data_IF_182609538952
#
_entry.id   IF_182609538952
#
_cell.length_a   1.000
_cell.length_b   1.000
_cell.length_c   1.000
_cell.angle_alpha   90.00
_cell.angle_beta   90.00
_cell.angle_gamma   90.00
#
_symmetry.space_group_name_H-M   'P 1'
#
loop_
_entity.id
_entity.type
_entity.pdbx_description
1 polymer ?
#
# COMPACT_ATOMS: atom_id res chain seq x y z
N UNK A 1 -60.55 -0.88 -8.41
CA UNK A 1 -60.66 0.33 -7.47
C UNK A 1 -59.83 0.59 -7.03
N UNK A 2 -58.69 0.95 -7.53
CA UNK A 2 -58.71 2.98 -7.38
C UNK A 2 -57.92 3.37 -5.38
N UNK A 3 -56.59 3.58 -5.32
CA UNK A 3 -56.23 4.77 -4.78
C UNK A 3 -54.73 4.54 -4.79
N UNK A 4 -54.29 5.42 -5.51
CA UNK A 4 -52.45 5.90 -5.99
C UNK A 4 -52.53 7.38 -5.06
N UNK A 5 -52.20 7.30 -4.22
CA UNK A 5 -51.78 8.68 -3.58
C UNK A 5 -50.59 9.23 -4.01
N UNK A 6 -50.10 9.74 -4.65
CA UNK A 6 -49.11 10.65 -5.06
C UNK A 6 -48.60 11.90 -4.34
N UNK A 7 -47.54 11.44 -3.60
CA UNK A 7 -46.70 12.59 -2.85
C UNK A 7 -45.58 13.07 -3.48
N UNK A 8 -46.04 14.14 -4.02
CA UNK A 8 -44.86 15.29 -4.98
C UNK A 8 -44.80 16.10 -3.96
N UNK A 9 -43.30 16.00 -3.28
CA UNK A 9 -43.20 16.91 -2.84
C UNK A 9 -42.77 18.35 -3.38
N UNK A 10 -42.84 19.33 -2.84
CA UNK A 10 -42.47 20.46 -4.20
C UNK A 10 -41.52 21.69 -3.47
N UNK A 11 -40.28 21.83 -4.83
CA UNK A 11 -38.89 22.09 -4.93
C UNK A 11 -39.03 23.04 -4.19
N UNK A 12 -37.49 23.02 -3.83
CA UNK A 12 -36.93 24.22 -3.19
C UNK A 12 -37.10 25.75 -4.08
N UNK A 13 -36.69 27.38 -3.61
CA UNK A 13 -36.53 27.76 -3.97
C UNK A 13 -35.34 28.02 -4.45
N UNK A 14 -34.51 28.82 -5.43
CA UNK A 14 -33.41 29.22 -6.11
C UNK A 14 -33.14 30.10 -5.87
N UNK A 15 -31.97 30.59 -5.19
CA UNK A 15 -31.34 32.52 -4.95
C UNK A 15 -31.15 33.14 -5.87
N UNK A 16 -31.97 34.17 -5.88
CA UNK A 16 -31.75 34.55 -6.61
C UNK A 16 -30.46 35.84 -7.14
N UNK A 17 -29.80 35.87 -8.26
CA UNK A 17 -28.85 36.56 -8.61
C UNK A 17 -28.97 37.58 -8.84
N UNK A 18 -28.94 38.58 -7.68
CA UNK A 18 -29.30 40.38 -8.23
C UNK A 18 -27.48 40.42 -8.98
N UNK A 19 -28.03 41.40 -10.01
CA UNK A 19 -27.05 41.99 -11.21
C UNK A 19 -26.73 42.84 -10.69
N UNK A 20 -25.73 43.37 -10.69
CA UNK A 20 -25.27 44.70 -10.22
C UNK A 20 -25.50 45.75 -10.96
N UNK A 21 -25.99 46.62 -11.09
CA UNK A 21 -26.77 48.34 -11.92
C UNK A 21 -25.27 48.72 -12.54
N UNK A 22 -25.39 49.02 -14.06
CA UNK A 22 -24.71 49.84 -14.89
C UNK A 22 -24.23 50.57 -14.44
N UNK A 23 -24.83 51.50 -13.44
CA UNK A 23 -24.21 52.63 -12.35
C UNK A 23 -22.74 52.39 -11.25
N UNK A 24 -22.97 51.62 -10.62
CA UNK A 24 -21.51 50.49 -10.22
C UNK A 24 -20.65 50.16 -10.99
N UNK A 25 -20.68 49.81 -12.33
CA UNK A 25 -19.51 49.47 -13.66
C UNK A 25 -19.03 50.74 -13.61
N UNK A 26 -19.87 51.36 -13.84
CA UNK A 26 -19.19 53.00 -14.86
C UNK A 26 -18.46 53.72 -13.93
N UNK A 27 -18.66 54.00 -12.36
CA UNK A 27 -17.75 54.39 -11.44
C UNK A 27 -16.41 53.28 -11.22
N UNK A 28 -16.32 52.02 -11.17
CA UNK A 28 -15.02 51.02 -11.31
C UNK A 28 -14.21 51.42 -12.77
N UNK A 29 -15.00 51.98 -13.44
CA UNK A 29 -14.06 52.18 -14.82
C UNK A 29 -13.53 53.41 -15.09
N UNK A 30 -14.54 54.89 -14.74
CA UNK A 30 -13.94 55.87 -14.14
C UNK A 30 -12.71 55.89 -12.73
N UNK A 31 -12.54 54.97 -12.08
CA UNK A 31 -11.36 55.03 -11.17
C UNK A 31 -10.54 54.51 -11.53
N UNK A 32 -10.80 53.46 -12.58
CA UNK A 32 -9.57 52.76 -13.37
C UNK A 32 -8.77 53.56 -14.46
N UNK A 33 -9.68 54.73 -14.76
CA UNK A 33 -8.89 55.46 -15.82
C UNK A 33 -7.93 56.62 -14.98
N UNK A 34 -8.83 56.94 -13.72
CA UNK A 34 -7.60 57.98 -13.27
C UNK A 34 -6.79 57.28 -12.30
N UNK A 35 -6.66 56.19 -11.97
CA UNK A 35 -5.27 55.80 -11.41
C UNK A 35 -4.51 55.50 -12.58
N UNK A 36 -4.98 55.19 -13.75
CA UNK A 36 -3.73 54.91 -14.95
C UNK A 36 -3.32 55.87 -15.25
N UNK A 37 -4.35 57.13 -15.51
CA UNK A 37 -3.97 58.63 -16.03
C UNK A 37 -2.64 59.07 -14.23
N UNK A 38 -2.75 58.65 -13.52
CA UNK A 38 -1.90 59.26 -12.15
C UNK A 38 -0.81 58.07 -12.36
N UNK A 39 -0.61 57.53 -12.31
CA UNK A 39 0.67 56.11 -12.80
C UNK A 39 1.26 56.90 -14.24
N UNK A 40 0.59 57.09 -15.45
CA UNK A 40 1.09 57.78 -16.35
C UNK A 40 1.72 59.09 -16.06
N UNK A 41 1.35 59.73 -14.95
CA UNK A 41 1.67 61.15 -14.95
C UNK A 41 3.06 61.00 -13.86
N UNK A 42 3.02 59.81 -13.44
CA UNK A 42 3.94 59.88 -12.54
C UNK A 42 5.65 59.13 -12.78
N UNK A 43 5.19 58.47 -14.34
CA UNK A 43 6.34 58.00 -15.03
C UNK A 43 6.96 59.26 -15.73
N UNK A 44 6.07 59.90 -16.27
CA UNK A 44 6.42 61.12 -17.23
C UNK A 44 7.29 62.08 -16.35
N UNK A 45 6.90 62.74 -14.84
CA UNK A 45 7.64 63.39 -14.07
C UNK A 45 8.58 62.89 -13.26
N UNK A 46 9.23 61.42 -13.67
CA UNK A 46 10.66 61.36 -13.01
C UNK A 46 11.71 61.74 -14.32
N UNK A 47 12.46 62.70 -12.81
CA UNK A 47 13.51 63.19 -13.86
C UNK A 47 14.50 62.26 -13.97
N UNK A 48 15.13 62.15 -15.45
CA UNK A 48 16.06 61.28 -15.84
C UNK A 48 17.58 61.63 -15.37
N UNK A 49 17.46 60.72 -14.19
CA UNK A 49 19.19 61.05 -13.54
C UNK A 49 20.47 60.45 -14.38
N UNK A 50 20.57 61.56 -15.56
CA UNK A 50 22.04 61.45 -16.55
C UNK A 50 23.12 61.69 -15.60
N UNK A 51 23.38 60.37 -14.57
CA UNK A 51 24.85 60.21 -14.23
C UNK A 51 26.30 60.23 -15.08
N UNK A 52 27.04 61.64 -14.94
CA UNK A 52 28.20 61.56 -15.37
C UNK A 52 29.58 60.81 -15.25
N UNK A 53 29.60 59.84 -16.26
CA UNK A 53 30.89 59.07 -15.44
C UNK A 53 31.86 59.62 -14.94
N UNK A 54 32.06 58.93 -13.74
CA UNK A 54 33.55 59.12 -13.03
C UNK A 54 34.55 58.07 -13.02
N UNK A 55 35.55 58.08 -13.87
CA UNK A 55 36.21 57.67 -14.77
C UNK A 55 37.12 56.92 -12.89
N UNK A 56 36.67 55.39 -12.47
CA UNK A 56 37.56 54.88 -11.65
C UNK A 56 38.27 53.81 -12.50
N UNK A 57 39.05 53.81 -12.54
CA UNK A 57 40.36 52.30 -12.44
C UNK A 57 39.94 51.65 -11.59
N UNK A 58 38.98 50.22 -11.77
CA UNK A 58 38.87 49.22 -11.16
C UNK A 58 38.56 47.92 -11.98
N UNK A 59 39.42 47.12 -12.11
CA UNK A 59 39.46 46.14 -13.22
C UNK A 59 38.92 44.92 -12.46
N UNK A 60 37.11 44.42 -12.48
CA UNK A 60 36.65 43.45 -12.41
C UNK A 60 37.26 42.82 -13.90
N UNK A 61 37.96 41.88 -13.81
CA UNK A 61 37.93 40.47 -14.61
C UNK A 61 37.01 39.96 -14.46
N UNK A 62 35.94 40.06 -15.50
CA UNK A 62 35.04 38.85 -15.40
C UNK A 62 35.12 38.15 -16.43
N UNK A 63 35.88 36.97 -16.21
CA UNK A 63 35.64 35.44 -16.93
C UNK A 63 36.44 35.55 -18.77
N UNK A 64 38.00 35.62 -18.51
CA UNK A 64 38.26 34.90 -19.53
C UNK A 64 38.00 33.39 -19.83
N UNK A 65 38.27 33.10 -20.94
CA UNK A 65 37.60 31.85 -21.76
C UNK A 65 38.38 30.74 -20.92
N UNK A 66 39.25 30.99 -20.05
CA UNK A 66 40.35 30.17 -19.32
C UNK A 66 39.50 29.64 -17.67
N UNK A 67 38.49 30.22 -17.05
CA UNK A 67 38.71 29.43 -15.68
C UNK A 67 38.45 28.07 -15.63
N UNK A 68 39.58 27.11 -15.68
CA UNK A 68 39.62 25.91 -15.08
C UNK A 68 37.95 25.44 -13.90
N UNK A 69 37.36 25.00 -14.46
CA UNK A 69 36.08 24.71 -13.43
C UNK A 69 36.53 23.28 -12.38
N UNK A 70 36.15 23.47 -11.07
CA UNK A 70 36.32 22.06 -10.39
C UNK A 70 35.16 21.33 -10.37
N UNK A 71 35.17 19.96 -11.23
CA UNK A 71 33.95 19.27 -11.18
C UNK A 71 34.33 17.76 -10.58
N UNK A 72 33.00 17.46 -9.86
CA UNK A 72 33.81 15.77 -9.61
C UNK A 72 33.17 14.55 -10.72
N UNK A 73 33.79 13.92 -10.65
CA UNK A 73 33.58 12.80 -11.82
C UNK A 73 33.53 11.60 -10.94
N UNK A 74 32.54 10.73 -12.00
CA UNK A 74 32.76 8.77 -11.70
C UNK A 74 32.90 8.22 -12.81
N UNK A 75 33.28 7.03 -12.92
CA UNK A 75 33.43 6.42 -13.65
C UNK A 75 31.92 5.17 -14.29
N UNK A 76 31.67 5.64 -16.17
CA UNK A 76 31.20 4.52 -16.63
C UNK A 76 31.40 3.46 -15.95
N UNK A 77 30.53 2.23 -15.53
CA UNK A 77 30.73 0.76 -15.57
C UNK A 77 30.08 0.14 -16.07
N UNK A 78 29.48 -0.84 -16.42
CA UNK A 78 29.82 -1.97 -16.83
C UNK A 78 28.77 -2.82 -15.33
N UNK A 79 27.61 -3.26 -15.41
CA UNK A 79 27.01 -3.47 -14.10
C UNK A 79 25.73 -4.78 -14.71
N UNK A 80 24.98 -4.91 -13.93
CA UNK A 80 23.70 -5.94 -14.05
C UNK A 80 23.00 -4.34 -13.27
N UNK A 81 21.56 -4.29 -14.01
CA UNK A 81 20.29 -3.21 -13.28
C UNK A 81 19.22 -3.85 -13.37
N UNK A 82 18.46 -3.63 -12.20
CA UNK A 82 17.29 -4.52 -12.49
C UNK A 82 16.40 -3.65 -12.65
N UNK A 83 15.80 -3.45 -13.77
CA UNK A 83 14.64 -3.30 -14.25
C UNK A 83 12.99 -2.99 -13.24
N UNK A 84 12.79 -2.19 -12.21
CA UNK A 84 11.83 -2.48 -11.60
C UNK A 84 10.68 -1.72 -12.19
N UNK A 85 9.23 -1.90 -10.86
CA UNK A 85 8.29 -1.60 -11.26
C UNK A 85 8.18 -0.59 -10.15
N UNK A 86 8.12 0.67 -9.33
CA UNK A 86 7.41 0.92 -7.96
C UNK A 86 5.59 1.21 -8.30
N UNK A 87 5.19 0.58 -7.18
CA UNK A 87 3.39 0.92 -6.96
C UNK A 87 3.32 1.32 -5.25
N UNK A 88 2.20 1.45 -5.12
CA UNK A 88 1.15 1.24 -4.16
C UNK A 88 0.56 -0.30 -3.82
N UNK A 89 0.58 -0.85 -2.97
CA UNK A 89 -0.30 -2.04 -2.24
C UNK A 89 -0.78 -1.82 -1.35
N UNK A 90 -1.95 -3.06 -1.67
CA UNK A 90 -2.67 -3.41 -0.17
C UNK A 90 -2.49 -4.83 0.32
N UNK A 91 -1.94 -5.24 1.34
CA UNK A 91 -1.82 -6.37 1.61
C UNK A 91 -3.36 -7.29 2.29
N UNK A 92 -3.62 -7.94 1.25
CA UNK A 92 -4.80 -8.69 2.09
C UNK A 92 -4.58 -10.57 2.44
N UNK A 93 -5.47 -10.74 3.13
CA UNK A 93 -5.64 -12.17 3.25
C UNK A 93 -5.60 -13.02 2.09
N UNK A 94 -5.14 -14.08 2.41
CA UNK A 94 -5.33 -15.52 1.67
C UNK A 94 -6.13 -15.61 1.11
N UNK A 95 -6.91 -16.21 2.30
CA UNK A 95 -8.52 -16.60 2.68
C UNK A 95 -8.82 -15.61 3.74
N UNK A 96 -10.30 -15.37 3.84
CA UNK A 96 -10.74 -15.20 5.43
C UNK A 96 -12.43 -15.96 5.10
N UNK A 97 -12.36 -16.75 6.40
CA UNK A 97 -13.63 -17.39 6.56
C UNK A 97 -14.09 -16.95 7.96
N UNK A 98 -15.79 -16.37 7.86
CA UNK A 98 -16.67 -16.07 8.83
C UNK A 98 -17.15 -16.94 9.46
N UNK A 99 -17.07 -17.34 10.60
CA UNK A 99 -17.32 -19.41 11.17
C UNK A 99 -18.24 -18.76 11.63
N UNK A 100 -19.69 -19.56 11.23
CA UNK A 100 -21.21 -19.20 11.28
C UNK A 100 -21.04 -20.84 12.00
N UNK A 101 -22.35 -20.55 12.55
CA UNK A 101 -22.78 -22.23 13.36
C UNK A 101 -24.09 -22.28 11.98
N UNK A 102 -24.73 -23.45 12.15
CA UNK A 102 -25.56 -24.20 11.50
C UNK A 102 -26.69 -24.66 12.11
N UNK A 103 -26.74 -24.45 13.63
CA UNK A 103 -27.85 -24.60 14.33
C UNK A 103 -27.80 -23.89 15.40
N UNK A 104 -29.04 -23.45 15.70
CA UNK A 104 -29.26 -22.18 16.98
C UNK A 104 -29.40 -23.06 18.23
N UNK A 105 -28.83 -22.18 19.29
CA UNK A 105 -28.47 -22.70 20.75
C UNK A 105 -27.73 -22.13 21.47
N UNK A 106 -27.51 -22.46 22.64
CA UNK A 106 -26.35 -21.58 23.65
C UNK A 106 -25.16 -22.24 23.62
N UNK A 107 -24.23 -20.85 23.43
CA UNK A 107 -22.53 -21.07 23.34
C UNK A 107 -21.89 -21.55 24.93
N UNK A 108 -21.71 -23.07 24.90
CA UNK A 108 -21.48 -23.61 25.77
C UNK A 108 -19.95 -23.71 26.15
N UNK A 109 -19.09 -23.87 24.91
CA UNK A 109 -17.48 -23.42 25.32
C UNK A 109 -17.00 -22.99 23.98
N UNK A 110 -15.95 -22.46 24.45
CA UNK A 110 -15.14 -21.97 23.46
C UNK A 110 -13.76 -22.47 23.43
N UNK A 111 -13.15 -23.00 22.65
CA UNK A 111 -12.12 -23.85 22.72
C UNK A 111 -10.62 -23.23 21.75
N UNK A 112 -10.80 -22.06 21.70
CA UNK A 112 -9.75 -21.15 21.00
C UNK A 112 -9.25 -19.59 22.22
N UNK A 113 -8.19 -19.44 21.70
CA UNK A 113 -7.49 -17.84 22.07
C UNK A 113 -7.57 -17.06 20.95
N UNK A 114 -8.04 -15.40 21.38
CA UNK A 114 -7.87 -14.95 20.29
C UNK A 114 -6.30 -14.75 19.67
N UNK A 115 -6.28 -13.64 18.40
CA UNK A 115 -4.84 -14.00 17.53
C UNK A 115 -4.20 -15.52 17.66
N UNK A 116 -4.89 -17.15 18.22
CA UNK A 116 -4.14 -17.97 17.91
C UNK A 116 -4.71 -18.62 16.26
N UNK A 117 -3.12 -19.10 16.23
CA UNK A 117 -3.00 -20.18 14.88
C UNK A 117 -3.65 -21.55 15.10
N UNK A 118 -5.00 -21.67 14.32
CA UNK A 118 -5.82 -22.87 13.57
C UNK A 118 -5.50 -23.31 12.88
N UNK A 119 -5.41 -24.60 12.87
CA UNK A 119 -5.77 -25.71 11.46
C UNK A 119 -7.58 -25.81 11.20
N UNK A 120 -7.63 -26.50 10.44
CA UNK A 120 -9.00 -26.31 9.27
C UNK A 120 -9.15 -27.57 9.79
N UNK A 121 -10.40 -27.93 10.74
CA UNK A 121 -10.70 -29.01 11.34
C UNK A 121 -10.90 -29.03 12.97
N UNK A 122 -10.33 -27.98 13.33
CA UNK A 122 -10.02 -27.94 15.04
C UNK A 122 -11.26 -26.62 15.77
N UNK A 123 -11.70 -27.96 16.63
CA UNK A 123 -12.90 -27.28 17.39
C UNK A 123 -12.29 -26.12 18.41
N UNK A 124 -13.51 -25.01 17.70
CA UNK A 124 -12.83 -23.62 18.01
C UNK A 124 -14.52 -23.33 19.10
N UNK A 125 -15.83 -24.14 19.02
CA UNK A 125 -16.96 -23.70 19.84
C UNK A 125 -17.63 -25.16 20.03
N UNK A 126 -18.26 -24.95 21.07
CA UNK A 126 -19.12 -26.11 21.62
C UNK A 126 -21.10 -25.82 21.75
N UNK A 127 -21.98 -25.61 20.98
CA UNK A 127 -23.37 -25.47 21.38
C UNK A 127 -23.77 -26.79 21.83
N UNK A 128 -24.97 -26.00 23.05
CA UNK A 128 -25.47 -27.17 23.98
C UNK A 128 -25.97 -28.20 23.20
N UNK A 129 -25.16 -29.66 23.02
CA UNK A 129 -25.73 -30.64 22.47
C UNK A 129 -26.47 -31.78 22.61
N UNK A 130 -27.65 -31.30 24.30
CA UNK A 130 -28.27 -31.83 25.01
C UNK A 130 -29.46 -32.47 24.16
N UNK A 131 -30.00 -31.48 23.55
CA UNK A 131 -30.98 -31.33 23.10
C UNK A 131 -31.00 -31.93 21.74
N UNK A 132 -30.09 -32.00 21.01
CA UNK A 132 -30.05 -32.67 19.66
C UNK A 132 -29.47 -34.30 19.95
N UNK A 133 -28.77 -34.39 21.09
CA UNK A 133 -28.85 -36.09 21.23
C UNK A 133 -29.67 -36.10 21.75
N UNK A 134 -31.00 -35.89 22.66
CA UNK A 134 -32.20 -36.13 23.06
C UNK A 134 -33.19 -36.63 21.30
N UNK A 135 -33.34 -35.76 20.65
CA UNK A 135 -33.69 -36.07 19.42
C UNK A 135 -32.96 -37.30 18.27
N UNK A 136 -31.78 -37.66 19.01
CA UNK A 136 -30.85 -38.22 18.02
C UNK A 136 -31.42 -39.62 18.98
N UNK A 137 -31.17 -39.90 20.05
CA UNK A 137 -31.72 -41.04 20.79
C UNK A 137 -32.94 -41.40 20.46
N UNK A 138 -34.00 -40.38 20.42
CA UNK A 138 -35.62 -40.59 19.81
C UNK A 138 -35.50 -41.48 18.88
N UNK A 139 -35.16 -41.13 17.71
CA UNK A 139 -34.99 -41.55 16.48
C UNK A 139 -34.31 -42.66 16.33
N UNK A 140 -32.95 -43.42 16.88
CA UNK A 140 -32.32 -44.37 16.94
C UNK A 140 -33.18 -45.24 17.86
N UNK A 141 -34.16 -45.48 18.89
CA UNK A 141 -35.49 -45.80 19.74
C UNK A 141 -36.25 -46.39 18.30
N UNK A 142 -36.44 -45.07 17.88
CA UNK A 142 -37.86 -45.54 16.48
C UNK A 142 -37.40 -46.80 15.35
N UNK A 143 -35.82 -46.02 15.08
CA UNK A 143 -35.13 -47.52 13.94
C UNK A 143 -35.18 -48.58 14.70
N UNK A 144 -34.42 -48.86 15.91
CA UNK A 144 -34.32 -49.73 16.29
C UNK A 144 -35.61 -50.83 16.75
N UNK A 145 -37.17 -50.18 16.91
CA UNK A 145 -38.15 -51.29 16.95
C UNK A 145 -38.89 -51.40 15.30
N UNK A 146 -38.89 -50.49 14.48
CA UNK A 146 -39.20 -51.06 13.06
C UNK A 146 -38.29 -51.88 12.33
N UNK A 147 -36.80 -52.18 12.88
CA UNK A 147 -35.78 -52.95 12.71
C UNK A 147 -36.14 -54.35 12.98
N UNK A 148 -36.45 -54.46 14.23
CA UNK A 148 -36.98 -55.88 15.19
C UNK A 148 -38.34 -56.24 14.36
N UNK A 149 -39.29 -55.29 14.30
CA UNK A 149 -40.34 -55.97 13.62
C UNK A 149 -40.32 -56.15 12.22
N UNK A 150 -39.06 -55.28 11.21
CA UNK A 150 -38.73 -56.04 9.89
C UNK A 150 -37.90 -57.46 10.31
N UNK A 151 -37.58 -58.05 11.12
CA UNK A 151 -36.34 -59.11 11.35
C UNK A 151 -37.42 -60.12 11.64
N UNK A 152 -38.85 -59.67 12.64
CA UNK A 152 -39.62 -60.62 12.27
C UNK A 152 -40.73 -61.31 11.40
N UNK A 153 -40.81 -59.99 10.59
CA UNK A 153 -41.52 -60.13 9.32
C UNK A 153 -40.83 -61.11 8.50
N UNK A 154 -39.17 -61.02 8.39
CA UNK A 154 -38.60 -61.85 7.66
C UNK A 154 -38.66 -63.17 8.24
N UNK A 155 -38.38 -63.20 9.11
CA UNK A 155 -38.23 -64.81 9.86
C UNK A 155 -39.98 -65.43 9.80
N UNK A 156 -41.34 -64.71 9.85
CA UNK A 156 -42.30 -65.21 9.37
C UNK A 156 -42.04 -65.52 7.39
N UNK A 157 -41.45 -65.07 6.91
CA UNK A 157 -41.58 -64.93 5.60
C UNK A 157 -40.60 -66.03 4.97
N UNK A 158 -39.83 -66.14 5.76
CA UNK A 158 -38.82 -67.82 5.52
C UNK A 158 -39.82 -69.03 5.78
N UNK A 159 -40.56 -68.76 7.51
CA UNK A 159 -41.55 -69.74 7.63
C UNK A 159 -42.62 -70.43 6.60
N UNK A 160 -42.96 -68.94 5.61
CA UNK A 160 -44.37 -68.97 4.63
C UNK A 160 -43.93 -69.97 3.85
N UNK A 161 -42.45 -69.27 3.26
CA UNK A 161 -41.47 -69.92 2.00
C UNK A 161 -41.47 -71.48 2.35
N UNK A 162 -41.14 -71.98 3.43
CA UNK A 162 -41.07 -73.53 4.33
C UNK A 162 -42.49 -74.25 3.67
N UNK A 163 -43.25 -73.49 4.65
CA UNK A 163 -44.78 -74.67 4.05
C UNK A 163 -45.25 -74.24 2.48
N UNK A 164 -44.99 -73.30 2.07
CA UNK A 164 -45.54 -73.55 0.48
C UNK A 164 -44.80 -74.66 -0.21
N UNK A 165 -43.38 -74.63 -0.08
CA UNK A 165 -42.79 -75.54 -0.49
C UNK A 165 -43.38 -77.02 -0.27
N UNK A 166 -44.17 -76.99 1.11
CA UNK A 166 -44.84 -78.46 1.43
C UNK A 166 -46.48 -78.46 0.40
N UNK A 167 -46.74 -77.44 0.26
CA UNK A 167 -48.08 -77.44 -0.43
C UNK A 167 -48.90 -76.97 0.76
N UNK A 168 -48.74 -76.49 2.19
CA UNK A 168 -49.27 -76.60 3.16
C UNK A 168 -50.06 -74.92 3.62
N UNK A 169 -49.68 -74.20 2.36
CA UNK A 169 -50.81 -73.10 2.46
C UNK A 169 -51.04 -71.91 1.46
N UNK A 170 -51.43 -71.29 1.02
CA UNK A 170 -51.92 -70.69 -0.88
C UNK A 170 -50.49 -69.44 -0.37
N UNK A 171 -50.58 -69.36 -2.04
CA UNK A 171 -49.34 -68.70 -2.47
C UNK A 171 -49.77 -66.98 -2.50
N UNK A 172 -50.84 -66.65 -1.71
CA UNK A 172 -51.77 -64.96 -1.75
C UNK A 172 -50.83 -65.14 -0.44
N UNK A 173 -50.72 -65.52 0.68
CA UNK A 173 -50.29 -65.52 1.92
C UNK A 173 -48.58 -65.02 1.90
N UNK A 174 -48.14 -65.60 0.88
CA UNK A 174 -46.91 -65.82 1.00
C UNK A 174 -46.61 -64.31 0.16
N UNK A 175 -47.11 -64.22 -0.55
CA UNK A 175 -46.77 -62.85 -1.91
C UNK A 175 -47.72 -61.53 -0.91
N UNK A 176 -48.45 -61.70 0.28
CA UNK A 176 -48.98 -61.00 1.11
C UNK A 176 -47.57 -60.60 2.17
N UNK A 177 -47.13 -61.98 2.26
CA UNK A 177 -45.83 -61.51 3.56
C UNK A 177 -44.58 -60.75 2.92
N UNK A 178 -44.83 -61.07 1.23
CA UNK A 178 -43.18 -60.76 0.77
C UNK A 178 -43.62 -59.15 0.95
N UNK A 179 -45.04 -58.44 0.51
CA UNK A 179 -44.95 -56.94 0.29
C UNK A 179 -45.31 -56.49 1.91
N UNK A 180 -45.61 -57.75 2.75
CA UNK A 180 -45.14 -56.62 3.97
C UNK A 180 -43.69 -56.43 4.87
N UNK A 181 -42.62 -57.57 3.98
CA UNK A 181 -41.38 -57.18 4.35
C UNK A 181 -40.96 -55.98 3.41
N UNK A 182 -41.29 -55.87 2.07
CA UNK A 182 -40.69 -54.38 1.28
C UNK A 182 -41.26 -53.09 1.98
N UNK A 183 -42.53 -53.05 2.48
CA UNK A 183 -43.11 -52.19 3.22
C UNK A 183 -42.36 -52.18 4.15
N UNK A 184 -41.67 -52.54 5.27
CA UNK A 184 -40.83 -52.94 6.40
C UNK A 184 -39.52 -52.17 6.33
N UNK A 185 -39.25 -52.64 5.00
CA UNK A 185 -37.55 -52.69 4.22
C UNK A 185 -37.39 -50.92 4.32
N UNK A 186 -38.82 -50.52 3.26
CA UNK A 186 -38.95 -48.71 3.04
C UNK A 186 -39.16 -48.28 4.14
N UNK A 187 -39.70 -48.50 5.58
CA UNK A 187 -39.87 -48.04 6.63
C UNK A 187 -38.48 -47.34 7.45
N UNK A 188 -37.60 -48.79 7.59
CA UNK A 188 -36.48 -49.09 7.96
C UNK A 188 -35.90 -47.90 7.45
N UNK A 189 -36.01 -48.34 6.15
CA UNK A 189 -34.91 -47.18 5.47
C UNK A 189 -35.17 -45.29 5.41
N UNK A 190 -35.96 -45.38 5.78
CA UNK A 190 -36.76 -44.07 6.17
C UNK A 190 -36.53 -43.40 7.40
N UNK A 191 -36.40 -44.74 8.31
CA UNK A 191 -36.18 -44.42 9.59
C UNK A 191 -34.37 -43.84 9.83
N UNK A 192 -33.75 -44.90 8.69
CA UNK A 192 -32.26 -44.36 9.25
C UNK A 192 -31.98 -43.47 8.78
N UNK A 193 -32.79 -42.80 7.26
CA UNK A 193 -32.45 -41.24 7.02
C UNK A 193 -32.87 -40.04 8.54
N UNK A 194 -33.55 -40.22 8.80
CA UNK A 194 -34.26 -40.08 10.01
C UNK A 194 -32.61 -39.78 10.94
N UNK A 195 -32.35 -40.51 11.72
CA UNK A 195 -31.51 -40.62 12.42
C UNK A 195 -30.31 -40.36 11.57
N UNK A 196 -29.98 -40.35 10.83
CA UNK A 196 -28.72 -39.17 10.06
C UNK A 196 -28.87 -38.01 10.44
N UNK A 197 -29.68 -37.69 9.47
CA UNK A 197 -30.58 -36.27 9.98
C UNK A 197 -29.91 -35.64 11.07
N UNK A 198 -30.62 -36.38 12.16
CA UNK A 198 -30.43 -35.89 13.94
C UNK A 198 -28.84 -36.15 13.85
N UNK A 199 -28.21 -37.12 13.45
CA UNK A 199 -26.50 -37.26 13.61
C UNK A 199 -25.54 -36.12 12.76
N UNK A 200 -26.17 -35.32 11.75
CA UNK A 200 -25.56 -34.59 10.78
C UNK A 200 -26.34 -32.76 11.62
N UNK A 201 -27.16 -33.11 12.34
CA UNK A 201 -27.42 -31.99 13.26
C UNK A 201 -26.90 -31.49 14.61
N UNK A 202 -26.53 -32.97 15.15
CA UNK A 202 -25.73 -33.38 16.39
C UNK A 202 -24.50 -32.46 15.93
N UNK A 203 -23.75 -33.33 14.72
CA UNK A 203 -22.30 -32.81 14.90
C UNK A 203 -22.52 -30.92 14.28
N UNK A 204 -23.02 -30.83 14.08
CA UNK A 204 -23.35 -29.19 14.00
C UNK A 204 -23.28 -28.02 14.93
N UNK A 205 -23.61 -29.13 15.99
CA UNK A 205 -23.36 -28.27 17.27
C UNK A 205 -21.80 -28.07 18.02
N UNK A 206 -20.78 -28.67 16.85
CA UNK A 206 -19.35 -28.84 16.98
C UNK A 206 -18.99 -27.85 15.99
N UNK A 207 -18.65 -26.78 16.33
CA UNK A 207 -18.12 -25.26 15.92
C UNK A 207 -17.05 -25.23 14.82
N UNK A 208 -16.25 -26.44 13.90
CA UNK A 208 -14.99 -26.16 13.30
C UNK A 208 -14.58 -24.88 12.46
N UNK A 209 -13.27 -24.58 13.03
CA UNK A 209 -12.88 -23.94 11.46
C UNK A 209 -12.19 -24.92 10.33
N UNK A 210 -13.36 -23.81 9.42
CA UNK A 210 -13.04 -24.43 7.72
C UNK A 210 -11.72 -24.23 7.24
N UNK A 211 -10.72 -23.14 8.07
CA UNK A 211 -9.96 -23.10 7.06
C UNK A 211 -8.67 -22.44 8.29
N UNK A 212 -7.35 -23.36 7.76
CA UNK A 212 -6.15 -22.81 8.67
C UNK A 212 -6.01 -21.57 8.55
N UNK A 213 -5.95 -20.77 9.88
CA UNK A 213 -5.26 -19.37 9.77
C UNK A 213 -5.58 -18.92 11.04
N UNK A 214 -5.00 -17.77 11.29
CA UNK A 214 -5.26 -16.93 12.65
C UNK A 214 -6.76 -16.05 13.10
N UNK A 215 -7.32 -16.90 14.13
CA UNK A 215 -8.41 -16.28 14.67
C UNK A 215 -8.56 -15.19 14.88
N UNK A 216 -9.61 -14.06 14.53
CA UNK A 216 -9.65 -12.72 14.91
C UNK A 216 -9.97 -12.60 16.61
N UNK A 217 -11.08 -11.17 16.66
CA UNK A 217 -11.28 -11.05 18.30
C UNK A 217 -13.02 -12.04 18.00
N UNK A 218 -13.23 -12.74 19.01
CA UNK A 218 -14.70 -13.49 19.50
C UNK A 218 -15.74 -12.19 18.87
N UNK A 219 -16.59 -12.60 18.43
CA UNK A 219 -17.84 -11.92 17.74
C UNK A 219 -19.28 -12.29 19.06
N UNK A 220 -18.90 -13.55 19.85
CA UNK A 220 -19.96 -14.21 20.49
C UNK A 220 -19.28 -14.56 22.02
N UNK A 221 -19.89 -14.48 23.46
CA UNK A 221 -19.54 -14.41 24.34
C UNK A 221 -20.04 -16.02 24.94
N UNK A 222 -19.53 -16.46 25.76
CA UNK A 222 -20.16 -17.74 26.11
C UNK A 222 -21.75 -17.75 27.41
N UNK A 223 -22.93 -18.80 26.83
CA UNK A 223 -23.86 -18.20 27.32
C UNK A 223 -25.02 -17.38 26.12
N UNK A 224 -24.17 -16.78 25.54
CA UNK A 224 -24.93 -16.35 24.13
C UNK A 224 -25.65 -17.80 23.59
N UNK A 225 -27.11 -17.05 23.20
CA UNK A 225 -27.66 -17.96 21.93
C UNK A 225 -27.04 -17.75 20.72
N UNK A 226 -26.65 -18.30 20.08
CA UNK A 226 -26.32 -18.22 18.63
C UNK A 226 -27.41 -18.79 17.38
N UNK A 227 -27.39 -17.95 16.44
CA UNK A 227 -28.22 -18.30 14.97
C UNK A 227 -27.34 -18.51 13.86
N UNK A 228 -27.83 -19.39 13.26
CA UNK A 228 -27.37 -19.72 11.58
C UNK A 228 -27.19 -18.48 10.90
N UNK A 229 -28.34 -17.39 11.62
CA UNK A 229 -28.84 -16.10 10.84
C UNK A 229 -27.68 -14.68 11.40
N UNK A 230 -26.82 -14.82 12.35
CA UNK A 230 -25.77 -14.12 13.08
C UNK A 230 -24.82 -13.52 11.69
N UNK A 231 -25.15 -12.45 10.93
CA UNK A 231 -24.03 -11.90 10.06
C UNK A 231 -22.75 -11.98 10.77
N UNK A 232 -22.28 -11.52 12.30
CA UNK A 232 -20.67 -11.68 12.13
C UNK A 232 -20.30 -12.91 12.61
N UNK A 233 -20.87 -13.80 12.62
CA UNK A 233 -20.85 -15.28 13.22
C UNK A 233 -20.03 -15.25 14.29
N UNK A 234 -19.23 -16.73 14.95
CA UNK A 234 -18.41 -16.75 16.57
C UNK A 234 -17.45 -15.84 16.19
N UNK A 235 -17.12 -16.03 15.65
CA UNK A 235 -15.18 -15.61 14.68
C UNK A 235 -15.01 -15.88 13.37
N UNK A 236 -13.84 -14.63 12.93
CA UNK A 236 -13.39 -14.98 11.77
C UNK A 236 -11.90 -15.27 12.17
N UNK A 237 -11.41 -15.97 10.53
CA UNK A 237 -10.29 -16.62 11.12
C UNK A 237 -9.83 -15.96 9.07
N UNK A 238 -9.06 -15.80 9.67
CA UNK A 238 -8.09 -14.83 8.91
C UNK A 238 -6.49 -15.99 8.12
N UNK A 239 -6.80 -15.95 6.97
CA UNK A 239 -5.03 -16.88 6.49
C UNK A 239 -4.19 -16.09 6.10
N UNK A 240 -2.88 -15.73 7.26
CA UNK A 240 -2.02 -15.03 7.20
C UNK A 240 -1.04 -15.51 6.74
N UNK A 241 -0.84 -16.72 6.51
CA UNK A 241 0.53 -17.61 5.91
C UNK A 241 0.19 -18.57 4.96
N UNK A 242 0.23 -18.32 3.25
CA UNK A 242 1.17 -17.48 2.95
C UNK A 242 -0.21 -16.25 2.86
N UNK A 243 0.25 -14.80 2.62
CA UNK A 243 -0.19 -13.29 2.69
C UNK A 243 -0.60 -12.91 1.23
N UNK A 244 -1.04 -12.24 0.81
CA UNK A 244 -1.10 -11.87 -0.50
C UNK A 244 -1.13 -10.20 -0.76
N UNK A 245 -0.39 -9.70 -1.50
CA UNK A 245 -0.31 -8.58 -1.82
C UNK A 245 -0.98 -7.88 -3.19
N UNK A 246 -1.99 -7.52 -3.44
CA UNK A 246 -2.51 -6.79 -4.37
C UNK A 246 -2.05 -5.12 -4.91
N UNK A 247 -1.64 -4.72 -5.72
CA UNK A 247 -1.04 -3.54 -6.63
C UNK A 247 -1.54 -3.24 -8.29
N UNK A 248 -1.62 -2.52 -8.05
CA UNK A 248 -1.77 -1.56 -9.74
C UNK A 248 -0.32 -1.50 -10.01
N UNK A 249 -0.51 -1.72 -11.45
CA UNK A 249 1.24 -1.75 -12.56
C UNK A 249 0.51 -0.84 -13.80
N UNK A 250 1.01 -0.46 -14.29
CA UNK A 250 0.76 0.69 -15.50
C UNK A 250 0.29 -0.69 -16.55
N UNK A 251 -0.65 -0.34 -17.37
CA UNK A 251 -1.01 -1.32 -19.02
C UNK A 251 0.59 -1.41 -19.58
N UNK A 252 0.75 -0.65 -19.83
CA UNK A 252 1.94 -1.02 -20.92
C UNK A 252 3.05 -1.93 -20.35
N UNK A 253 3.13 -2.03 -18.82
CA UNK A 253 4.20 -3.45 -18.34
C UNK A 253 3.31 -5.03 -18.63
N UNK A 254 2.06 -4.77 -18.70
CA UNK A 254 1.34 -5.98 -19.05
C UNK A 254 1.74 -7.38 -19.95
N UNK A 255 2.67 -6.72 -21.25
CA UNK A 255 3.30 -7.71 -22.25
C UNK A 255 4.55 -8.64 -21.43
N UNK A 256 5.35 -7.85 -20.80
CA UNK A 256 6.42 -8.18 -20.25
C UNK A 256 6.45 -8.70 -18.84
N UNK A 257 5.22 -8.89 -17.99
CA UNK A 257 4.96 -9.82 -17.10
C UNK A 257 4.04 -10.70 -17.06
N UNK A 258 3.17 -10.64 -18.38
CA UNK A 258 2.44 -12.35 -19.05
C UNK A 258 3.69 -12.82 -19.94
N UNK A 259 4.45 -12.59 -20.67
CA UNK A 259 5.70 -13.13 -21.27
C UNK A 259 6.38 -14.18 -20.25
N UNK A 260 6.58 -13.58 -19.25
CA UNK A 260 7.40 -14.10 -18.06
C UNK A 260 6.19 -15.31 -17.48
N UNK A 261 5.32 -14.70 -17.00
CA UNK A 261 4.46 -15.47 -16.36
C UNK A 261 4.33 -16.66 -16.85
N UNK A 262 4.04 -16.76 -18.75
CA UNK A 262 3.62 -17.81 -19.34
C UNK A 262 5.02 -18.29 -19.59
N UNK A 263 6.37 -18.16 -19.27
CA UNK A 263 7.62 -19.01 -19.22
C UNK A 263 7.39 -19.39 -17.88
N UNK A 264 6.93 -19.50 -16.81
CA UNK A 264 7.11 -19.91 -15.43
C UNK A 264 8.41 -19.13 -14.90
N UNK A 265 8.83 -17.53 -15.37
CA UNK A 265 10.10 -16.83 -14.60
C UNK A 265 9.33 -16.49 -13.25
N UNK A 266 10.17 -16.77 -12.28
CA UNK A 266 9.59 -16.19 -11.14
C UNK A 266 10.14 -14.67 -10.84
N UNK A 267 9.30 -13.48 -10.48
CA UNK A 267 9.55 -12.22 -10.85
C UNK A 267 9.30 -12.00 -9.24
N UNK A 268 10.18 -11.34 -8.72
CA UNK A 268 10.25 -10.96 -7.28
C UNK A 268 9.83 -9.77 -7.09
N UNK A 269 8.73 -9.71 -6.02
CA UNK A 269 8.27 -8.27 -5.79
C UNK A 269 8.88 -8.23 -3.99
N UNK A 270 8.84 -7.22 -3.59
CA UNK A 270 9.43 -6.75 -2.73
C UNK A 270 8.33 -5.91 -1.80
N UNK A 271 8.17 -6.36 -0.63
CA UNK A 271 7.24 -5.11 0.17
C UNK A 271 7.96 -4.21 1.32
N UNK A 272 7.68 -2.83 0.75
CA UNK A 272 8.90 -1.92 1.87
C UNK A 272 7.18 -0.98 2.94
N UNK A 273 7.77 -0.16 3.70
CA UNK A 273 7.27 0.27 4.41
C UNK A 273 6.34 1.53 3.52
N UNK A 274 5.51 2.27 4.43
CA UNK A 274 4.40 3.10 3.50
C UNK A 274 5.50 4.33 3.05
N UNK A 275 6.97 4.33 3.82
CA UNK A 275 7.69 5.18 3.48
C UNK A 275 8.69 5.03 2.66
N UNK A 276 8.72 3.88 2.34
CA UNK A 276 10.13 3.14 0.96
C UNK A 276 11.21 3.09 2.20
N UNK A 277 11.54 3.15 3.65
CA UNK A 277 12.61 3.19 3.86
C UNK A 277 13.13 1.66 4.13
N UNK A 278 12.04 0.84 4.83
CA UNK A 278 12.34 -0.88 5.30
C UNK A 278 11.30 -1.45 4.71
N UNK A 279 12.53 -2.84 4.07
CA UNK A 279 11.64 -3.47 3.35
C UNK A 279 11.17 -4.44 4.47
N UNK A 280 10.21 -4.81 4.40
CA UNK A 280 9.09 -5.88 5.15
C UNK A 280 9.40 -7.61 4.86
N UNK A 281 9.11 -7.35 3.55
CA UNK A 281 9.34 -8.86 2.97
C UNK A 281 9.54 -9.10 1.79
N UNK A 282 9.95 -10.33 1.42
CA UNK A 282 9.77 -10.44 -0.12
C UNK A 282 9.23 -11.59 -0.63
N UNK A 283 8.60 -11.46 -1.75
CA UNK A 283 7.71 -12.41 -2.26
C UNK A 283 7.81 -12.61 -3.88
N UNK A 284 6.65 -13.35 -4.26
CA UNK A 284 6.76 -13.77 -5.51
C UNK A 284 5.53 -13.61 -6.51
N UNK A 285 5.69 -12.52 -7.38
CA UNK A 285 4.52 -12.32 -8.05
C UNK A 285 3.47 -13.64 -8.83
N UNK A 286 2.01 -13.54 -8.67
CA UNK A 286 1.34 -15.12 -8.64
C UNK A 286 0.85 -14.85 -9.86
N UNK A 287 0.04 -14.04 -9.90
CA UNK A 287 -0.98 -13.67 -11.13
C UNK A 287 -0.89 -12.19 -11.36
N UNK A 288 -1.77 -12.18 -12.98
CA UNK A 288 -2.44 -10.54 -13.47
C UNK A 288 -3.90 -11.06 -13.25
N UNK A 289 -4.38 -9.80 -12.83
CA UNK A 289 -5.86 -9.69 -12.82
C UNK A 289 -6.07 -9.73 -14.76
N UNK A 290 -7.60 -10.24 -15.07
CA UNK A 290 -7.86 -10.44 -16.14
C UNK A 290 -8.79 -8.77 -16.81
N UNK A 291 -8.45 -8.01 -16.18
CA UNK A 291 -8.95 -6.56 -16.96
C UNK A 291 -8.42 -5.66 -16.53
N UNK A 292 -8.14 -4.24 -17.31
CA UNK A 292 -7.15 -3.52 -17.28
C UNK A 292 -8.24 -1.94 -16.79
N UNK A 293 -8.16 -1.09 -15.78
CA UNK A 293 -8.77 -0.33 -15.08
C UNK A 293 -8.97 1.05 -16.00
N UNK A 294 -10.00 1.14 -16.43
CA UNK A 294 -9.43 1.95 -18.12
C UNK A 294 -9.72 3.89 -17.37
N UNK A 295 -9.88 3.93 -16.12
CA UNK A 295 -9.80 4.98 -15.58
C UNK A 295 -8.49 5.19 -15.18
N UNK A 296 -7.45 4.64 -14.54
CA UNK A 296 -6.45 4.62 -14.25
C UNK A 296 -5.32 4.41 -15.01
N UNK A 297 -5.86 3.81 -16.18
CA UNK A 297 -4.69 2.64 -17.27
C UNK A 297 -3.75 1.59 -16.46
N UNK A 298 -4.33 1.13 -15.69
CA UNK A 298 -3.32 0.50 -14.73
C UNK A 298 -4.28 -1.47 -14.86
N UNK A 299 -3.18 -2.41 -14.28
CA UNK A 299 -3.96 -3.50 -14.26
C UNK A 299 -3.29 -4.30 -12.57
N UNK A 300 -4.34 -4.95 -12.09
CA UNK A 300 -4.05 -5.23 -10.39
C UNK A 300 -3.17 -6.75 -10.88
N UNK A 301 -2.57 -6.81 -10.10
CA UNK A 301 -1.27 -7.70 -9.61
C UNK A 301 -1.50 -8.28 -8.16
N UNK A 302 -1.30 -9.91 -8.40
CA UNK A 302 -1.14 -10.40 -6.97
C UNK A 302 -0.04 -10.48 -6.69
N UNK A 303 0.85 -10.76 -5.80
CA UNK A 303 2.06 -11.74 -5.49
C UNK A 303 1.45 -12.03 -4.11
N UNK A 304 2.17 -13.06 -3.74
CA UNK A 304 2.35 -14.14 -2.48
C UNK A 304 3.57 -13.94 -1.82
N UNK A 305 3.75 -13.99 -0.43
CA UNK A 305 4.42 -13.58 0.79
C UNK A 305 4.02 -14.86 1.61
N UNK A 306 5.59 -15.47 2.04
CA UNK A 306 5.38 -16.74 3.08
C UNK A 306 4.74 -15.75 4.72
N UNK A 307 5.62 -15.03 4.70
CA UNK A 307 5.14 -14.20 5.65
C UNK A 307 4.93 -14.96 7.22
N UNK A 308 6.49 -15.49 7.88
CA UNK A 308 6.41 -16.49 8.29
C UNK A 308 6.62 -15.67 9.87
N UNK A 309 7.11 -14.45 9.83
CA UNK A 309 7.25 -13.64 10.86
C UNK A 309 6.17 -12.62 11.06
N UNK A 310 4.85 -13.47 10.63
CA UNK A 310 4.04 -12.35 11.12
C UNK A 310 4.04 -10.61 10.80
N UNK A 311 5.50 -10.12 9.93
CA UNK A 311 5.59 -8.77 9.45
C UNK A 311 4.54 -8.23 8.84
N UNK A 312 3.64 -8.74 7.89
CA UNK A 312 2.23 -8.31 6.78
C UNK A 312 0.96 -8.64 7.54
N UNK A 313 0.47 -7.20 7.67
CA UNK A 313 -0.87 -7.61 8.20
C UNK A 313 -2.16 -7.34 7.24
N UNK A 314 -3.19 -8.06 7.15
CA UNK A 314 -4.56 -7.80 5.93
C UNK A 314 -4.72 -6.37 6.55
N UNK A 315 -5.19 -5.59 5.17
CA UNK A 315 -5.22 -4.65 4.82
C UNK A 315 -4.13 -3.13 5.23
N UNK A 316 -2.90 -3.52 5.82
CA UNK A 316 -1.78 -2.67 5.52
C UNK A 316 -1.35 -2.08 3.93
N UNK A 317 -1.34 -0.65 4.07
CA UNK A 317 -0.93 -0.19 2.87
C UNK A 317 0.82 -0.50 2.73
N UNK A 318 1.20 -0.49 1.47
CA UNK A 318 2.98 -0.93 1.33
C UNK A 318 3.58 -0.58 0.64
N UNK A 319 4.52 -0.15 0.01
CA UNK A 319 5.09 0.20 -1.02
C UNK A 319 5.62 -0.73 -1.55
N UNK A 320 5.32 -0.87 -2.92
CA UNK A 320 6.17 -2.38 -3.76
C UNK A 320 7.03 -1.92 -4.71
N UNK A 321 7.70 -3.00 -5.05
CA UNK A 321 9.32 -2.81 -5.70
C UNK A 321 8.91 -4.50 -6.30
N UNK A 322 8.30 -3.80 -7.77
CA UNK A 322 8.79 -5.30 -8.71
C UNK A 322 9.65 -5.47 -9.45
N UNK A 323 10.46 -6.39 -9.54
CA UNK A 323 11.83 -6.71 -10.27
C UNK A 323 11.22 -6.88 -11.72
N UNK A 324 10.96 -6.64 -12.55
CA UNK A 324 10.41 -6.87 -14.55
C UNK A 324 11.26 -7.61 -14.86
N UNK A 325 12.66 -6.76 -15.05
CA UNK A 325 13.85 -7.66 -15.42
C UNK A 325 15.19 -7.24 -14.93
N UNK A 326 16.20 -8.08 -15.86
CA UNK A 326 18.13 -7.81 -15.17
C UNK A 326 18.28 -7.56 -16.33
N UNK A 327 18.78 -5.95 -16.86
CA UNK A 327 19.87 -5.80 -17.86
C UNK A 327 21.22 -6.35 -17.42
N UNK A 328 21.73 -7.58 -18.26
CA UNK A 328 23.43 -7.79 -17.67
C UNK A 328 23.76 -7.11 -18.58
N UNK A 329 25.23 -7.03 -17.76
CA UNK A 329 26.37 -6.31 -18.32
C UNK A 329 26.10 -4.52 -19.12
N UNK A 330 25.17 -3.85 -18.54
CA UNK A 330 24.62 -2.95 -19.58
C UNK A 330 25.78 -1.69 -18.67
N UNK A 331 25.94 -0.57 -20.01
CA UNK A 331 26.15 0.40 -18.96
C UNK A 331 25.93 1.33 -18.43
N UNK A 332 26.34 1.48 -17.62
CA UNK A 332 26.02 2.51 -16.43
C UNK A 332 26.46 3.68 -16.02
N UNK A 333 25.77 5.18 -15.71
CA UNK A 333 26.55 5.96 -15.28
C UNK A 333 25.55 6.24 -14.10
N UNK A 334 26.26 7.27 -13.08
CA UNK A 334 25.44 8.02 -12.08
C UNK A 334 24.46 8.55 -12.83
N UNK A 335 23.28 8.36 -11.90
CA UNK A 335 21.83 9.64 -12.20
C UNK A 335 21.90 10.73 -12.36
N UNK A 336 22.96 11.54 -11.08
CA UNK A 336 23.35 12.59 -10.94
C UNK A 336 24.29 13.03 -11.99
N UNK A 337 24.76 12.33 -12.91
CA UNK A 337 25.90 12.65 -14.52
C UNK A 337 24.66 12.75 -15.50
N UNK A 338 23.41 12.43 -16.09
CA UNK A 338 22.54 12.78 -16.70
C UNK A 338 21.93 13.60 -16.62
N UNK A 339 22.12 14.98 -17.72
CA UNK A 339 21.47 16.14 -17.94
C UNK A 339 20.60 15.95 -18.84
N UNK A 340 19.25 17.04 -18.78
CA UNK A 340 18.84 17.29 -19.80
C UNK A 340 18.94 18.57 -20.38
N UNK A 341 19.30 18.72 -21.57
CA UNK A 341 19.29 19.66 -22.63
C UNK A 341 17.96 19.68 -23.80
N UNK A 342 18.13 20.80 -24.65
CA UNK A 342 17.67 20.97 -25.85
C UNK A 342 17.45 19.63 -26.77
N UNK A 343 18.55 19.03 -27.09
CA UNK A 343 18.46 18.29 -27.65
C UNK A 343 18.32 17.34 -27.19
N UNK A 344 17.90 16.93 -25.92
CA UNK A 344 17.40 15.56 -25.10
C UNK A 344 18.57 15.39 -24.08
N UNK A 345 18.66 14.17 -23.44
CA UNK A 345 19.37 13.49 -22.68
C UNK A 345 21.11 13.95 -22.60
N UNK A 346 22.19 14.53 -21.87
CA UNK A 346 23.59 14.28 -22.50
C UNK A 346 24.04 14.00 -21.26
N UNK A 347 25.33 13.58 -21.32
CA UNK A 347 26.13 13.79 -20.20
C UNK A 347 27.57 14.36 -20.59
N UNK A 348 28.01 15.20 -19.61
CA UNK A 348 29.87 15.45 -19.78
C UNK A 348 31.21 14.44 -19.34
N UNK A 349 31.51 13.96 -20.28
CA UNK A 349 33.02 13.37 -20.66
C UNK A 349 34.09 13.67 -20.23
N UNK A 350 34.58 13.57 -19.31
CA UNK A 350 36.31 14.17 -19.42
C UNK A 350 37.36 13.56 -20.20
N UNK A 351 37.65 14.21 -21.10
CA UNK A 351 38.95 14.04 -22.06
C UNK A 351 40.18 13.45 -21.30
N UNK A 352 41.01 12.84 -21.79
CA UNK A 352 42.72 12.99 -21.58
C UNK A 352 42.99 14.58 -21.19
N UNK A 353 42.96 15.28 -22.30
CA UNK A 353 43.69 16.67 -21.87
C UNK A 353 42.52 17.73 -21.03
N UNK A 354 42.36 16.97 -19.85
CA UNK A 354 41.23 17.66 -18.66
C UNK A 354 40.03 18.45 -19.77
N UNK A 355 40.14 18.47 -20.72
CA UNK A 355 38.74 19.22 -21.22
C UNK A 355 37.58 18.64 -21.06
N UNK A 356 36.26 18.98 -20.91
CA UNK A 356 34.75 18.05 -21.45
C UNK A 356 34.63 18.13 -22.38
N UNK A 357 33.69 16.75 -22.93
CA UNK A 357 32.78 16.68 -24.22
C UNK A 357 31.26 16.72 -23.85
N UNK A 358 30.20 16.91 -24.20
CA UNK A 358 29.21 16.45 -24.18
C UNK A 358 28.74 15.41 -25.11
N UNK A 359 28.18 14.03 -24.45
CA UNK A 359 27.54 12.89 -25.58
C UNK A 359 26.55 12.79 -25.08
N UNK A 360 25.58 12.88 -25.86
CA UNK A 360 24.03 12.73 -26.00
C UNK A 360 23.72 11.14 -25.95
N UNK A 361 23.26 10.66 -24.85
CA UNK A 361 22.90 10.00 -23.85
C UNK A 361 21.24 9.33 -24.22
N UNK A 362 20.86 7.84 -24.57
CA UNK A 362 19.35 7.75 -24.09
C UNK A 362 19.27 7.05 -22.78
N UNK A 363 18.65 7.48 -22.02
CA UNK A 363 18.59 7.17 -20.63
C UNK A 363 17.62 5.72 -20.45
N UNK A 364 17.59 4.61 -19.64
CA UNK A 364 17.18 3.77 -19.52
C UNK A 364 16.65 3.64 -18.10
N UNK A 365 16.50 2.20 -17.78
CA UNK A 365 16.97 1.92 -15.61
C UNK A 365 17.66 2.43 -15.03
N UNK A 366 17.00 2.61 -13.87
CA UNK A 366 17.78 3.28 -12.75
C UNK A 366 17.64 2.44 -11.66
N UNK A 367 18.67 2.07 -10.82
CA UNK A 367 18.62 0.90 -9.56
C UNK A 367 19.98 1.36 -9.22
N UNK A 368 19.73 2.24 -8.03
CA UNK A 368 20.97 2.06 -6.90
C UNK A 368 21.67 3.26 -6.97
N UNK A 369 20.64 4.47 -7.71
CA UNK A 369 21.36 5.81 -8.21
C UNK A 369 22.02 5.33 -9.20
N UNK A 370 22.09 4.66 -10.39
CA UNK A 370 22.73 4.56 -11.47
C UNK A 370 21.92 4.41 -12.43
N UNK A 371 22.14 4.53 -13.33
CA UNK A 371 21.16 4.74 -14.67
C UNK A 371 21.78 4.20 -15.96
N UNK A 372 21.17 3.07 -16.54
CA UNK A 372 21.69 2.42 -17.70
C UNK A 372 21.50 3.37 -18.73
N UNK A 373 22.35 3.30 -19.40
CA UNK A 373 22.57 4.52 -20.76
C UNK A 373 22.53 3.87 -22.42
N UNK A 374 22.14 4.25 -22.93
CA UNK A 374 22.78 3.86 -24.48
C UNK A 374 23.36 4.79 -25.16
N UNK A 375 24.54 5.06 -25.41
CA UNK A 375 25.59 6.04 -25.56
C UNK A 375 26.63 5.32 -26.42
N UNK A 376 27.88 6.68 -27.36
CA UNK A 376 28.66 6.34 -27.50
C UNK A 376 29.73 6.34 -26.26
N UNK A 377 29.83 5.64 -25.46
CA UNK A 377 30.35 5.94 -23.82
C UNK A 377 31.60 4.27 -23.60
N UNK A 378 32.84 4.35 -23.09
CA UNK A 378 33.33 2.99 -22.98
C UNK A 378 33.07 2.80 -21.40
N UNK A 379 33.49 1.76 -20.77
CA UNK A 379 33.28 1.63 -19.46
C UNK A 379 35.15 2.31 -19.45
N UNK A 380 35.02 2.87 -17.94
CA UNK A 380 35.85 3.66 -17.59
C UNK A 380 36.36 4.94 -17.92
N UNK A 381 35.03 5.55 -18.89
CA UNK A 381 35.42 7.01 -18.75
C UNK A 381 34.80 7.56 -17.80
N UNK A 382 35.30 9.05 -17.57
CA UNK A 382 34.67 9.36 -16.31
C UNK A 382 33.80 10.58 -16.82
N UNK A 383 32.71 10.86 -15.85
CA UNK A 383 31.48 11.55 -16.34
C UNK A 383 31.33 12.32 -15.31
N UNK A 384 31.28 14.07 -15.64
CA UNK A 384 30.81 15.00 -14.42
C UNK A 384 29.74 14.24 -13.65
N UNK A 385 29.54 14.17 -12.43
CA UNK A 385 28.37 14.40 -11.24
C UNK A 385 28.19 15.41 -10.85
N UNK A 386 28.67 16.38 -10.27
CA UNK A 386 29.08 17.97 -9.80
C UNK A 386 29.45 18.70 -10.47
N UNK A 387 29.19 19.93 -10.21
CA UNK A 387 30.19 21.41 -10.67
C UNK A 387 29.55 21.64 -12.46
N UNK A 388 28.29 20.93 -13.08
CA UNK A 388 27.62 21.17 -14.04
C UNK A 388 27.39 22.68 -15.12
N UNK A 389 26.74 23.46 -14.01
CA UNK A 389 26.30 24.31 -14.20
C UNK A 389 27.04 25.70 -14.80
N UNK A 390 28.05 25.49 -15.23
CA UNK A 390 29.18 26.75 -15.66
C UNK A 390 29.54 25.69 -16.63
N UNK A 391 29.77 24.55 -17.01
CA UNK A 391 30.27 23.89 -18.65
C UNK A 391 29.86 24.28 -19.52
N UNK A 392 30.45 24.31 -20.10
CA UNK A 392 29.89 24.35 -21.71
C UNK A 392 31.69 23.20 -22.60
N UNK A 393 30.97 22.99 -23.54
CA UNK A 393 31.65 22.05 -24.46
C UNK A 393 33.42 22.77 -24.47
N UNK A 394 34.31 21.53 -24.60
CA UNK A 394 35.09 22.00 -24.92
C UNK A 394 36.11 22.60 -23.53
N UNK A 395 35.45 23.01 -22.43
CA UNK A 395 36.14 23.85 -21.27
C UNK A 395 36.82 22.76 -20.37
N UNK A 396 37.94 23.45 -19.73
CA UNK A 396 38.83 22.79 -18.99
C UNK A 396 38.51 22.78 -17.89
N UNK A 397 38.88 21.18 -17.26
CA UNK A 397 37.87 20.95 -16.02
C UNK A 397 39.24 20.69 -15.02
N UNK A 398 39.11 20.76 -13.67
CA UNK A 398 40.10 20.51 -12.74
C UNK A 398 39.02 19.16 -11.82
N UNK A 399 39.54 17.95 -12.13
CA UNK A 399 39.17 16.57 -11.21
C UNK A 399 39.55 17.31 -9.59
N UNK A 400 38.18 17.17 -9.10
CA UNK A 400 38.20 17.15 -7.81
C UNK A 400 37.77 15.73 -7.14
N UNK A 401 38.47 14.94 -6.27
CA UNK A 401 37.70 13.55 -5.55
C UNK A 401 36.54 14.02 -5.07
N UNK A 402 35.63 13.28 -5.65
CA UNK A 402 34.21 12.59 -4.95
C UNK A 402 34.28 12.34 -3.03
N UNK A 403 35.06 12.61 -2.65
CA UNK A 403 34.75 12.43 -1.02
C UNK A 403 33.77 13.85 -0.44
N UNK A 404 32.75 13.40 0.19
CA UNK A 404 32.08 14.21 0.83
C UNK A 404 32.40 14.63 2.08
N UNK A 405 33.86 14.02 2.53
CA UNK A 405 34.60 14.24 4.21
C UNK A 405 35.22 16.16 3.82
N UNK A 406 35.43 15.99 2.59
CA UNK A 406 36.14 17.11 2.15
C UNK A 406 35.60 18.22 1.82
N UNK A 407 35.01 18.07 1.70
CA UNK A 407 33.64 19.40 1.66
C UNK A 407 33.61 20.59 2.94
N UNK A 408 33.76 19.61 4.18
CA UNK A 408 33.26 20.33 5.50
C UNK A 408 34.78 21.35 5.62
N UNK A 409 35.75 20.99 4.56
CA UNK A 409 37.22 21.99 5.14
C UNK A 409 37.68 23.08 4.08
N UNK A 410 37.13 23.00 2.88
CA UNK A 410 37.31 23.83 2.06
C UNK A 410 36.35 24.90 1.64
N UNK A 411 36.18 26.35 1.88
CA UNK A 411 35.44 26.89 1.32
C UNK A 411 34.06 27.48 2.13
N UNK A 412 34.52 28.05 3.40
CA UNK A 412 33.83 29.24 3.65
C UNK A 412 34.09 30.58 3.19
N UNK A 413 33.89 31.51 2.02
CA UNK A 413 34.49 32.32 2.04
C UNK A 413 34.76 33.20 3.06
N UNK A 414 35.82 34.26 3.34
CA UNK A 414 36.23 34.91 4.74
C UNK A 414 35.41 35.21 5.01
N UNK A 415 34.69 35.09 6.28
CA UNK A 415 34.08 35.83 6.56
C UNK A 415 34.32 37.11 7.43
N UNK A 416 34.32 38.37 6.79
CA UNK A 416 34.57 39.58 6.81
C UNK A 416 34.36 39.80 8.59
N UNK A 417 36.00 40.16 9.38
CA UNK A 417 36.21 40.11 10.37
C UNK A 417 36.01 40.91 11.55
N UNK A 418 34.61 41.39 11.53
CA UNK A 418 34.48 42.84 12.40
C UNK A 418 34.29 41.89 13.76
N UNK A 419 35.22 40.60 14.17
CA UNK A 419 35.24 40.20 15.34
C UNK A 419 35.67 41.39 16.17
N UNK A 420 34.63 41.81 17.24
CA UNK A 420 35.13 42.51 18.44
C UNK A 420 36.08 42.21 19.03
N UNK A 421 36.98 42.61 19.32
CA UNK A 421 37.88 42.35 19.91
C UNK A 421 37.67 42.12 21.60
N UNK A 422 37.43 41.09 22.34
CA UNK A 422 36.91 41.25 23.58
C UNK A 422 38.53 40.90 24.32
N UNK A 423 39.20 41.62 25.18
CA UNK A 423 40.07 41.37 25.83
C UNK A 423 40.06 40.49 26.32
N UNK A 424 41.72 39.58 26.42
CA UNK A 424 41.29 38.24 27.23
C UNK A 424 41.24 37.89 28.42
N UNK A 425 40.87 39.33 29.04
CA UNK A 425 40.65 38.54 30.55
C UNK A 425 39.11 38.73 30.68
N UNK A 426 38.55 39.53 29.97
CA UNK A 426 37.16 38.98 30.14
C UNK A 426 36.28 38.01 29.37
N UNK A 427 37.49 37.08 28.26
CA UNK A 427 37.01 35.72 27.46
C UNK A 427 37.13 34.98 28.35
N UNK A 428 37.79 35.12 29.47
CA UNK A 428 37.90 34.21 30.80
C UNK A 428 37.43 33.85 32.07
N UNK A 429 36.45 35.60 32.14
CA UNK A 429 35.34 35.57 32.88
C UNK A 429 34.14 34.91 32.26
N UNK A 430 34.35 35.35 30.95
CA UNK A 430 32.53 34.94 29.78
C UNK A 430 32.70 33.03 30.21
N UNK A 431 33.74 32.53 30.31
CA UNK A 431 33.85 30.76 30.19
C UNK A 431 33.56 30.35 31.67
N UNK A 432 33.91 31.01 32.56
CA UNK A 432 33.09 30.50 33.99
C UNK A 432 31.81 31.02 34.62
N UNK A 433 30.86 31.68 33.53
CA UNK A 433 29.39 32.11 33.60
C UNK A 433 28.69 31.03 33.26
N UNK A 434 27.72 30.68 34.05
CA UNK A 434 26.40 29.79 33.86
C UNK A 434 25.71 30.69 32.44
N UNK A 435 25.01 29.48 31.72
CA UNK A 435 24.21 29.83 30.66
C UNK A 435 23.19 31.06 30.53
N UNK A 436 22.76 31.05 32.11
CA UNK A 436 21.79 32.31 32.29
C UNK A 436 22.54 34.02 32.58
N UNK A 437 23.55 33.86 33.96
CA UNK A 437 24.20 34.65 33.93
C UNK A 437 24.85 35.64 32.58
N UNK A 438 25.36 34.75 31.45
CA UNK A 438 26.16 34.98 30.23
C UNK A 438 24.44 36.10 29.12
N UNK A 439 23.90 35.23 29.26
CA UNK A 439 22.60 35.69 28.76
C UNK A 439 22.16 37.09 29.25
N UNK A 440 22.11 37.28 30.53
CA UNK A 440 21.84 38.53 31.30
C UNK A 440 22.82 39.75 31.26
N UNK A 441 24.21 39.01 31.03
CA UNK A 441 25.37 39.91 30.77
C UNK A 441 25.69 40.48 29.45
N UNK A 442 25.04 39.61 28.36
CA UNK A 442 24.77 40.50 26.79
C UNK A 442 23.76 41.01 26.87
N UNK A 443 22.69 41.25 27.49
CA UNK A 443 21.34 41.99 27.24
C UNK A 443 21.87 43.07 27.96
N UNK A 444 22.31 43.33 28.88
CA UNK A 444 23.40 44.52 29.44
C UNK A 444 24.28 45.12 29.14
N UNK A 445 25.05 44.66 28.43
CA UNK A 445 26.23 45.11 27.72
C UNK A 445 26.31 45.40 26.29
N UNK A 446 24.75 44.71 25.44
CA UNK A 446 24.64 44.47 23.89
C UNK A 446 23.65 45.72 23.31
N UNK A 447 24.08 46.86 24.10
CA UNK A 447 23.28 48.30 23.16
C UNK A 447 23.35 48.30 22.21
N UNK A 448 22.64 48.61 21.23
CA UNK A 448 22.57 49.28 19.90
C UNK A 448 21.15 48.45 19.12
N UNK A 449 20.33 49.07 18.93
CA UNK A 449 19.23 49.61 17.75
C UNK A 449 17.56 49.21 18.90
N UNK A 450 17.10 50.01 19.00
CA UNK A 450 15.35 50.53 18.85
C UNK A 450 14.77 49.94 17.76
N UNK A 451 13.90 49.32 17.28
CA UNK A 451 12.78 49.97 16.65
C UNK A 451 11.54 49.43 16.81
N UNK A 452 10.54 49.75 17.33
CA UNK A 452 9.21 49.43 17.00
C UNK A 452 8.44 48.45 17.21
N UNK A 453 7.47 48.21 18.57
CA UNK A 453 5.64 48.51 18.86
C UNK A 453 5.45 47.13 17.96
N UNK A 454 4.95 46.17 18.11
CA UNK A 454 3.60 45.62 17.90
C UNK A 454 3.06 45.22 19.04
N UNK A 455 1.59 45.83 19.15
CA UNK A 455 0.22 45.44 20.24
C UNK A 455 0.19 44.19 20.18
N UNK A 456 -0.59 43.40 21.59
CA UNK A 456 -1.24 42.42 21.41
C UNK A 456 -3.09 42.33 20.91
N UNK A 457 -3.56 41.42 20.45
CA UNK A 457 -4.27 40.87 19.75
C UNK A 457 -5.03 40.03 20.98
N UNK A 458 -6.03 40.03 21.64
CA UNK A 458 -6.77 39.01 22.26
C UNK A 458 -7.70 38.05 21.77
N UNK A 459 -7.59 37.18 22.49
CA UNK A 459 -8.76 36.24 21.73
C UNK A 459 -10.04 36.28 21.57
N UNK A 460 -10.87 35.72 21.15
CA UNK A 460 -12.26 35.64 20.94
C UNK A 460 -12.60 33.76 20.94
N UNK A 461 -13.43 33.43 21.61
CA UNK A 461 -14.55 32.65 21.67
C UNK A 461 -14.10 31.39 20.73
#
# INVERSE_FOLDING_TARGET
MTDHTDTSTPPLPRPHRTRPGKTRRILIWTLIIFIAAGLGFWWWKSPSSANKSAQGNGGGRFGGPNMVQPVSVAEARRQDIRVTVNAIGSINAANTAIVRVQVSGVLQQINFKEGQQVQAGQLLAQIDPRAFQATLGQAEGVLARDKAQLDNARIDLARYKDLLSKDAIPKQQLDTQEALVRQLEGTVKSDQGTVDSAKLQLSYTRVTAPIAGRVGLKQADLGNVVQPSDTNGVVIITQTRPIALVFSVPSANVPAITSRLRANESMAVEAWDRTGKTKLATGQLSTVDNTIDVTTDTIKVKAMFPNLDDALFPNQAVSVVMQLNTLKDALTVPQAAVLRGAQGFYVYVVNADSTVSTRVVKPGAIDSGWMAVEAKLEAGEKVVIDGTDRLREGGKVEVIAADPKQRAGATAPPADSKRRNIPPEMAEKLKNMSPEERRAWFQQNGGGKKDKQDKPAAPSN
#
